data_IF_562123979616
#
_entry.id   IF_562123979616
#
_cell.length_a   1.000
_cell.length_b   1.000
_cell.length_c   1.000
_cell.angle_alpha   90.00
_cell.angle_beta   90.00
_cell.angle_gamma   90.00
#
_symmetry.space_group_name_H-M   'P 1'
#
loop_
_entity.id
_entity.type
_entity.pdbx_description
1 polymer ?
#
# COMPACT_ATOMS: atom_id res chain seq x y z
N UNK A 1 25.66 5.66 -8.58
CA UNK A 1 25.28 6.54 -9.62
C UNK A 1 23.51 7.00 -9.15
N UNK A 2 23.58 7.77 -8.02
CA UNK A 2 22.52 8.94 -7.93
C UNK A 2 23.00 9.84 -6.69
N UNK A 3 23.77 9.95 -6.44
CA UNK A 3 24.19 10.97 -4.88
C UNK A 3 24.75 12.22 -5.17
N UNK A 4 24.51 12.33 -6.07
CA UNK A 4 24.86 13.97 -7.03
C UNK A 4 23.75 15.08 -6.47
N UNK A 5 22.48 14.39 -6.72
CA UNK A 5 21.09 15.17 -7.05
C UNK A 5 20.46 15.76 -5.83
N UNK A 6 21.14 15.47 -4.34
CA UNK A 6 20.69 16.04 -3.41
C UNK A 6 19.04 15.62 -3.17
N UNK A 7 18.61 14.15 -3.80
CA UNK A 7 17.38 13.92 -3.07
C UNK A 7 17.70 13.17 -2.08
N UNK A 8 17.04 13.70 -0.92
CA UNK A 8 16.89 13.07 -0.10
C UNK A 8 15.52 12.03 0.38
N UNK A 9 15.49 11.24 -0.23
CA UNK A 9 14.40 9.59 -0.65
C UNK A 9 14.89 8.76 0.75
N UNK A 10 13.67 8.36 1.26
CA UNK A 10 13.97 7.32 2.14
C UNK A 10 14.84 6.22 1.94
N UNK A 11 15.05 5.94 0.50
CA UNK A 11 16.04 4.49 0.64
C UNK A 11 17.58 5.14 0.58
N UNK A 12 17.60 6.53 0.22
CA UNK A 12 18.98 6.89 0.07
C UNK A 12 19.55 7.47 1.55
N UNK A 13 18.56 7.47 2.47
CA UNK A 13 19.09 8.35 4.06
C UNK A 13 19.21 6.67 4.61
N UNK A 14 17.85 5.64 4.98
CA UNK A 14 17.86 4.70 5.94
C UNK A 14 18.68 3.36 4.81
N UNK A 15 18.60 3.44 3.70
CA UNK A 15 18.85 2.29 3.10
C UNK A 15 17.57 1.87 2.24
N UNK A 16 18.16 0.73 1.21
CA UNK A 16 16.87 -0.13 0.74
C UNK A 16 16.11 -1.11 1.57
N UNK A 17 16.82 -1.28 2.62
CA UNK A 17 15.73 -2.83 3.02
C UNK A 17 15.10 -2.32 4.19
N UNK A 18 15.58 -1.08 4.91
CA UNK A 18 14.38 -0.53 5.97
C UNK A 18 13.80 -0.20 4.92
N UNK A 19 13.87 0.76 4.15
CA UNK A 19 12.64 1.55 3.76
C UNK A 19 11.51 1.01 2.68
N UNK A 20 12.15 -0.82 2.26
CA UNK A 20 11.65 -1.44 2.27
C UNK A 20 10.57 -2.30 2.73
N UNK A 21 10.64 -2.13 4.10
CA UNK A 21 10.61 -2.87 5.45
C UNK A 21 9.43 -1.53 5.87
N UNK A 22 9.50 -0.72 6.55
CA UNK A 22 8.51 0.53 6.58
C UNK A 22 7.70 0.72 5.25
N UNK A 23 8.23 0.39 4.13
CA UNK A 23 6.95 0.71 3.01
C UNK A 23 5.73 -0.43 3.38
N UNK A 24 6.31 -1.82 3.76
CA UNK A 24 5.28 -2.93 4.06
C UNK A 24 4.51 -2.94 5.20
N UNK A 25 5.30 -2.30 6.22
CA UNK A 25 5.17 -1.62 7.81
C UNK A 25 3.62 -1.02 7.18
N UNK A 26 3.83 0.32 6.29
CA UNK A 26 2.96 1.60 6.16
C UNK A 26 1.25 0.20 5.68
N UNK A 27 1.63 -0.72 4.97
CA UNK A 27 0.69 -0.86 3.78
C UNK A 27 -0.04 -2.47 5.05
N UNK A 28 0.91 -2.95 6.08
CA UNK A 28 -0.19 -3.92 7.17
C UNK A 28 -0.71 -2.71 7.75
N UNK A 29 -0.23 -1.63 7.98
CA UNK A 29 -0.67 -0.63 9.33
C UNK A 29 -2.32 0.06 8.89
N UNK A 30 -2.72 0.27 7.42
CA UNK A 30 -3.82 1.04 6.93
C UNK A 30 -4.85 -0.53 6.98
N UNK A 31 -4.49 -1.56 7.25
CA UNK A 31 -5.87 -2.88 7.76
C UNK A 31 -5.67 -2.59 8.98
N UNK A 32 -5.02 -2.84 9.91
CA UNK A 32 -4.96 -3.18 11.38
C UNK A 32 -5.55 -1.44 11.74
N UNK A 33 -5.34 -0.63 11.31
CA UNK A 33 -6.17 0.95 11.59
C UNK A 33 -7.54 0.65 11.14
N UNK A 34 -8.03 0.37 10.04
CA UNK A 34 -9.50 -0.29 9.47
C UNK A 34 -10.21 -1.15 10.53
N UNK A 35 -9.45 -2.31 10.97
CA UNK A 35 -10.14 -2.61 11.76
C UNK A 35 -10.01 -2.32 13.09
N UNK A 36 -9.02 -1.55 13.72
CA UNK A 36 -9.49 -0.52 15.09
C UNK A 36 -10.67 0.18 14.93
N UNK A 37 -10.81 0.95 14.02
CA UNK A 37 -11.74 1.70 13.86
C UNK A 37 -13.04 1.48 13.91
N UNK A 38 -13.53 -0.18 13.17
CA UNK A 38 -14.35 -0.79 13.21
C UNK A 38 -14.52 -1.23 14.47
N UNK A 39 -13.69 -1.72 15.41
CA UNK A 39 -13.84 -2.19 16.49
C UNK A 39 -13.99 -1.58 17.60
N UNK A 40 -13.81 0.09 17.61
CA UNK A 40 -14.27 1.09 18.34
C UNK A 40 -15.56 1.37 17.86
N UNK A 41 -16.25 1.05 17.23
CA UNK A 41 -17.33 1.42 16.59
C UNK A 41 -17.42 2.70 15.84
N UNK A 42 -16.02 3.26 15.46
CA UNK A 42 -16.00 4.70 14.55
C UNK A 42 -16.68 4.26 13.35
N UNK A 43 -16.41 3.06 12.78
CA UNK A 43 -16.71 2.66 11.49
C UNK A 43 -17.79 1.62 11.86
N UNK A 44 -18.85 1.23 10.49
CA UNK A 44 -19.66 0.06 10.46
C UNK A 44 -18.84 -0.79 10.06
N UNK A 45 -18.91 -2.06 9.69
CA UNK A 45 -18.72 -3.71 9.18
C UNK A 45 -18.13 -3.40 8.07
N UNK A 46 -19.32 -1.97 7.24
CA UNK A 46 -18.89 -2.02 5.81
C UNK A 46 -17.30 -1.66 5.48
N UNK A 47 -16.58 -0.72 6.18
CA UNK A 47 -14.90 -0.42 5.71
C UNK A 47 -14.09 -1.90 6.06
N UNK A 48 -14.74 -2.66 6.01
CA UNK A 48 -13.92 -4.12 6.21
C UNK A 48 -13.95 -4.20 4.52
N UNK A 49 -14.69 -3.92 3.53
CA UNK A 49 -14.39 -4.34 1.99
C UNK A 49 -12.99 -4.13 1.46
N UNK A 50 -11.95 -3.03 2.28
CA UNK A 50 -10.79 -3.14 2.05
C UNK A 50 -10.21 -4.46 2.09
N UNK A 51 -10.34 -5.14 2.38
CA UNK A 51 -9.85 -6.37 2.60
C UNK A 51 -9.78 -6.88 0.81
N UNK A 52 -10.83 -7.36 0.46
CA UNK A 52 -10.52 -6.90 -1.04
C UNK A 52 -9.36 -6.88 -1.91
N UNK A 53 -8.62 -5.92 -0.94
CA UNK A 53 -7.45 -5.38 -2.01
C UNK A 53 -6.48 -6.45 -1.35
N UNK A 54 -6.76 -7.40 -0.05
CA UNK A 54 -5.59 -8.18 0.39
C UNK A 54 -4.82 -9.10 -1.04
N UNK A 55 -5.70 -9.91 -2.07
CA UNK A 55 -4.67 -10.65 -2.71
C UNK A 55 -2.64 -9.81 -3.47
N UNK A 56 -3.74 -8.60 -3.68
CA UNK A 56 -2.80 -7.31 -4.03
C UNK A 56 -1.46 -7.32 -3.11
N UNK A 57 -1.38 -7.83 -1.77
CA UNK A 57 -0.39 -7.37 -0.78
C UNK A 57 0.08 -8.45 -1.19
N UNK A 58 -0.70 -9.73 -1.15
CA UNK A 58 -0.16 -10.87 -0.77
C UNK A 58 1.00 -11.50 -2.26
N UNK A 59 0.54 -10.75 -3.53
CA UNK A 59 1.34 -10.95 -4.54
C UNK A 59 2.69 -10.20 -4.62
N UNK A 60 2.62 -9.06 -4.11
CA UNK A 60 3.74 -8.22 -3.80
C UNK A 60 5.02 -8.38 -2.88
N UNK A 61 4.37 -9.09 -1.82
CA UNK A 61 4.79 -8.98 -0.97
C UNK A 61 6.50 -10.47 -0.56
N UNK A 62 6.17 -11.21 -1.55
CA UNK A 62 7.78 -11.35 -2.02
C UNK A 62 8.53 -11.07 -2.73
N UNK A 63 8.31 -9.91 -4.04
CA UNK A 63 9.43 -9.11 -4.41
C UNK A 63 9.72 -8.38 -3.15
N UNK A 64 9.29 -7.64 -2.27
CA UNK A 64 9.85 -6.78 -1.39
C UNK A 64 11.05 -7.67 -0.28
N UNK A 65 11.06 -8.93 -0.16
CA UNK A 65 11.66 -9.33 0.63
C UNK A 65 13.43 -9.62 -0.06
N UNK A 66 13.41 -9.63 -1.97
CA UNK A 66 14.71 -9.89 -2.84
C UNK A 66 15.11 -8.18 -2.79
N UNK A 67 16.37 -8.38 -3.17
CA UNK A 67 16.66 -7.16 -3.90
C UNK A 67 16.44 -6.91 -5.39
N UNK A 68 16.11 -5.03 -5.72
CA UNK A 68 15.83 -5.14 -7.17
C UNK A 68 16.95 -5.78 -8.23
N UNK A 69 16.25 -6.62 -8.94
CA UNK A 69 16.72 -7.00 -9.94
C UNK A 69 17.74 -5.95 -10.57
N UNK A 70 19.05 -6.20 -10.98
CA UNK A 70 19.39 -5.48 -11.75
C UNK A 70 19.67 -5.04 -13.16
N UNK A 71 18.37 -6.32 -13.78
CA UNK A 71 17.67 -5.47 -15.31
C UNK A 71 16.62 -5.76 -15.21
N UNK A 72 15.97 -4.82 -16.06
CA UNK A 72 14.58 -4.55 -16.52
C UNK A 72 14.04 -6.21 -17.33
N UNK A 73 12.76 -7.00 -16.07
CA UNK A 73 12.28 -8.47 -16.72
C UNK A 73 11.41 -7.77 -17.98
N UNK A 74 11.44 -8.76 -18.76
CA UNK A 74 10.86 -8.61 -19.86
C UNK A 74 9.99 -8.17 -20.08
N UNK A 75 8.97 -8.74 -19.53
CA UNK A 75 7.14 -8.20 -19.09
C UNK A 75 7.12 -7.17 -18.16
N UNK A 76 7.92 -6.31 -17.66
CA UNK A 76 8.14 -5.54 -16.58
C UNK A 76 7.11 -3.97 -17.61
N UNK A 77 6.52 -3.37 -16.58
CA UNK A 77 5.95 -2.32 -17.24
C UNK A 77 6.52 -0.84 -17.93
N UNK A 78 6.62 -0.18 -18.46
CA UNK A 78 7.75 1.41 -18.62
C UNK A 78 7.76 1.92 -17.80
N UNK A 79 8.14 1.59 -16.26
CA UNK A 79 8.17 2.72 -15.23
C UNK A 79 9.52 2.38 -14.78
N UNK A 80 10.46 1.26 -14.98
CA UNK A 80 11.65 0.85 -14.51
C UNK A 80 12.37 2.41 -14.51
N UNK A 81 13.24 2.94 -13.74
CA UNK A 81 13.72 1.88 -12.44
C UNK A 81 12.96 1.40 -11.59
N UNK A 82 11.28 1.91 -11.14
CA UNK A 82 10.42 2.19 -10.53
C UNK A 82 9.95 0.68 -9.68
N UNK A 83 10.79 -0.40 -9.41
CA UNK A 83 10.34 -1.60 -9.84
C UNK A 83 9.35 -1.96 -8.26
N UNK A 84 9.78 -1.57 -6.96
CA UNK A 84 8.81 -1.11 -5.63
C UNK A 84 8.07 -0.55 -5.72
N UNK A 85 8.10 0.23 -6.61
CA UNK A 85 6.94 1.66 -6.48
C UNK A 85 5.81 1.05 -7.19
N UNK A 86 6.29 0.88 -8.76
CA UNK A 86 5.18 -0.02 -9.44
C UNK A 86 4.11 -1.01 -9.01
N UNK A 87 5.00 -1.96 -8.28
CA UNK A 87 3.64 -2.70 -7.21
C UNK A 87 3.27 -2.20 -6.12
N UNK A 88 3.79 -1.55 -5.85
CA UNK A 88 3.36 -0.81 -4.48
C UNK A 88 1.41 0.20 -4.66
N UNK A 89 2.16 0.68 -6.09
CA UNK A 89 1.32 1.20 -6.50
C UNK A 89 0.01 0.76 -7.07
N UNK A 90 -0.05 -0.71 -7.98
CA UNK A 90 -1.19 -1.37 -8.03
C UNK A 90 -2.00 -1.68 -7.02
N UNK A 91 -1.24 -2.20 -5.30
CA UNK A 91 -1.85 -2.38 -4.01
C UNK A 91 -2.38 -0.97 -3.16
N UNK A 92 -1.72 0.44 -3.75
CA UNK A 92 -2.37 1.27 -3.04
C UNK A 92 -4.00 1.67 -4.20
N UNK A 93 -3.48 1.70 -5.32
CA UNK A 93 -5.05 2.09 -5.66
C UNK A 93 -5.99 0.98 -5.53
N UNK A 94 -5.64 -0.28 -5.11
CA UNK A 94 -6.88 -1.19 -5.44
C UNK A 94 -7.36 -0.90 -3.65
N UNK A 95 -6.69 -0.90 -2.98
CA UNK A 95 -7.00 -0.41 -1.44
C UNK A 95 -8.06 0.86 -1.42
N UNK A 96 -7.05 1.72 -1.68
CA UNK A 96 -7.75 3.57 -1.74
C UNK A 96 -9.34 3.24 -2.54
N UNK A 97 -9.29 2.57 -3.81
CA UNK A 97 -10.63 2.36 -4.70
C UNK A 97 -11.61 1.76 -3.29
N UNK A 98 -11.55 0.75 -2.61
CA UNK A 98 -11.98 0.02 -1.96
C UNK A 98 -12.42 0.53 -0.56
N UNK A 99 -11.50 1.55 -0.01
CA UNK A 99 -11.38 2.32 1.43
C UNK A 99 -12.54 3.31 0.67
N UNK A 100 -12.30 4.04 -0.50
CA UNK A 100 -13.29 5.51 -0.77
C UNK A 100 -14.66 4.48 -1.04
N UNK A 101 -15.20 3.65 -1.54
CA UNK A 101 -15.85 2.97 -1.77
C UNK A 101 -16.92 3.01 -0.60
N UNK A 102 -16.10 2.01 0.40
CA UNK A 102 -16.45 1.47 1.27
C UNK A 102 -16.76 2.82 2.49
N UNK A 103 -16.02 3.81 2.34
CA UNK A 103 -16.11 5.25 3.45
C UNK A 103 -17.27 5.83 3.11
N UNK A 104 -17.85 6.02 1.59
CA UNK A 104 -18.59 6.54 0.90
C UNK A 104 -20.49 5.70 1.77
N UNK A 105 -20.26 4.18 1.55
CA UNK A 105 -21.47 3.73 1.72
C UNK A 105 -21.65 4.08 3.40
N UNK A 106 -20.74 3.65 4.56
CA UNK A 106 -20.59 4.00 5.83
C UNK A 106 -20.68 5.15 5.90
N UNK A 107 -20.99 6.16 5.34
CA UNK A 107 -21.43 7.68 5.72
C UNK A 107 -22.88 7.78 5.44
N UNK A 108 -23.21 6.68 4.11
CA UNK A 108 -24.38 7.16 3.97
C UNK A 108 -25.60 6.13 4.65
N UNK A 109 -24.65 4.87 4.91
CA UNK A 109 -25.04 4.09 6.52
C UNK A 109 -25.26 5.10 7.51
N UNK A 110 -24.17 5.47 8.23
CA UNK A 110 -24.88 6.41 9.47
C UNK A 110 -25.13 7.80 9.45
N UNK A 111 -25.82 8.59 8.28
CA UNK A 111 -26.86 9.40 7.90
C UNK A 111 -27.97 8.99 7.88
N UNK A 112 -28.73 7.88 7.63
CA UNK A 112 -29.50 7.76 7.45
C UNK A 112 -30.07 6.16 8.68
N UNK A 113 -29.09 5.61 9.47
CA UNK A 113 -29.17 5.09 10.67
C UNK A 113 -29.31 5.29 11.91
N UNK A 114 -28.34 6.56 11.58
CA UNK A 114 -28.20 7.34 13.32
C UNK A 114 -29.05 8.54 13.41
#
# INVERSE_FOLDING_TARGET
>A
MDKAKRIHTLPVVIGERLSRGILVGMLVLQYLLTIYLVVIGFFTPVMLFVFIALPTLWRMLPAFRQPKPAEKPADYPDVWPNYFVAMAFVHNRTFGMWFLLALIVDTVIKTFMG
#
